data_IF_393861527172
#
_entry.id   IF_393861527172
#
_cell.length_a   1.000
_cell.length_b   1.000
_cell.length_c   1.000
_cell.angle_alpha   90.00
_cell.angle_beta   90.00
_cell.angle_gamma   90.00
#
_symmetry.space_group_name_H-M   'P 1'
#
loop_
_entity.id
_entity.type
_entity.pdbx_description
1 polymer ?
#
# COMPACT_ATOMS: atom_id res chain seq x y z
N UNK A 1 -4.63 -5.52 -5.52
CA UNK A 1 -4.65 -5.68 -4.14
C UNK A 1 -4.17 -4.07 -3.56
N UNK A 2 -4.75 -3.03 -4.36
CA UNK A 2 -4.11 -1.96 -3.57
C UNK A 2 -5.65 -0.92 -3.86
N UNK A 3 -6.10 -1.04 -5.09
CA UNK A 3 -7.68 -0.16 -4.74
C UNK A 3 -8.80 -0.83 -3.97
N UNK A 4 -8.92 -2.50 -3.31
CA UNK A 4 -9.35 -3.07 -2.44
C UNK A 4 -9.43 -2.33 -1.07
N UNK A 5 -8.51 -2.35 -0.58
CA UNK A 5 -7.44 -1.79 0.49
C UNK A 5 -7.97 -0.38 0.56
N UNK A 6 -7.49 0.70 -0.24
CA UNK A 6 -8.12 1.82 -0.34
C UNK A 6 -10.33 1.92 -0.19
N UNK A 7 -10.63 1.04 -0.32
CA UNK A 7 -12.18 0.39 -0.19
C UNK A 7 -12.60 0.78 1.24
N UNK A 8 -11.44 -0.55 1.69
CA UNK A 8 -11.10 -1.00 3.27
C UNK A 8 -11.18 0.49 3.89
N UNK A 9 -9.70 0.64 4.25
CA UNK A 9 -9.18 1.82 5.04
C UNK A 9 -10.31 3.40 5.08
N UNK A 10 -10.27 4.07 3.50
CA UNK A 10 -11.05 5.12 3.30
C UNK A 10 -12.37 5.40 3.22
N UNK A 11 -13.09 4.45 3.51
CA UNK A 11 -14.56 4.43 3.48
C UNK A 11 -14.77 4.42 4.70
N UNK A 12 -14.36 3.77 5.35
CA UNK A 12 -15.03 3.81 7.13
C UNK A 12 -13.62 3.96 7.74
N UNK A 13 -13.80 5.23 8.75
CA UNK A 13 -13.57 6.13 9.89
C UNK A 13 -12.90 5.27 11.23
N UNK A 14 -13.82 4.43 11.08
CA UNK A 14 -14.28 3.06 12.17
C UNK A 14 -12.47 2.38 11.64
N UNK A 15 -12.62 1.39 11.05
CA UNK A 15 -12.00 1.07 10.24
C UNK A 15 -10.20 1.27 10.02
N UNK A 16 -10.10 2.61 9.71
CA UNK A 16 -9.00 3.69 9.99
C UNK A 16 -8.61 3.54 11.47
N UNK A 17 -9.55 3.52 12.03
CA UNK A 17 -9.33 4.01 13.63
C UNK A 17 -8.66 2.93 14.60
N UNK A 18 -8.81 1.48 13.95
CA UNK A 18 -8.83 -0.01 14.45
C UNK A 18 -7.46 -0.21 13.40
N UNK A 19 -7.29 0.41 12.67
CA UNK A 19 -5.39 0.45 12.24
C UNK A 19 -4.58 0.90 12.69
N UNK A 20 -4.63 2.83 13.00
CA UNK A 20 -4.00 3.27 14.03
C UNK A 20 -3.92 2.92 15.52
N UNK A 21 -4.90 2.55 15.73
CA UNK A 21 -5.30 1.65 17.62
C UNK A 21 -3.41 0.68 17.39
N UNK A 22 -3.76 -0.72 16.37
CA UNK A 22 -3.32 -1.82 16.08
C UNK A 22 -1.68 -1.57 15.47
N UNK A 23 -1.48 -0.80 14.64
CA UNK A 23 -0.24 -0.27 14.31
C UNK A 23 0.13 1.10 14.31
N UNK A 24 0.31 1.50 15.76
CA UNK A 24 0.96 2.95 16.33
C UNK A 24 1.96 3.15 15.70
N UNK A 25 2.08 4.13 14.59
CA UNK A 25 3.52 4.57 14.30
C UNK A 25 3.65 4.04 12.32
N UNK A 26 2.80 3.16 12.23
CA UNK A 26 2.64 2.81 10.72
C UNK A 26 1.85 3.95 9.67
N UNK A 27 2.22 4.39 9.18
CA UNK A 27 1.54 5.53 7.99
C UNK A 27 0.40 4.87 7.68
N UNK A 28 -0.51 5.86 7.36
CA UNK A 28 -1.60 5.29 6.25
C UNK A 28 -1.47 5.00 4.71
N UNK A 29 -2.29 4.07 4.13
CA UNK A 29 -1.69 3.46 2.96
C UNK A 29 -1.37 4.58 1.89
N UNK A 30 -0.43 4.60 1.01
CA UNK A 30 -0.47 5.94 0.39
C UNK A 30 -1.60 6.34 -0.68
N UNK A 31 -2.47 6.95 -0.77
CA UNK A 31 -3.70 6.95 -1.74
C UNK A 31 -2.80 7.33 -3.06
N UNK A 32 -2.83 5.95 -3.98
CA UNK A 32 -2.67 5.77 -5.14
C UNK A 32 -3.44 7.04 -6.47
N UNK A 33 -2.67 7.58 -7.00
CA UNK A 33 -3.10 8.73 -8.37
C UNK A 33 -2.88 7.43 -9.56
N UNK A 34 -4.15 7.13 -10.04
CA UNK A 34 -3.86 6.42 -11.18
C UNK A 34 -3.32 6.76 -12.16
N UNK A 35 -3.01 8.28 -12.88
CA UNK A 35 -2.24 8.55 -13.74
C UNK A 35 -0.76 9.29 -13.46
N UNK A 36 -0.23 8.67 -12.02
CA UNK A 36 1.06 8.96 -11.88
C UNK A 36 1.62 7.45 -11.33
N UNK A 37 2.79 6.56 -12.36
CA UNK A 37 3.13 5.41 -12.08
C UNK A 37 4.05 5.70 -11.22
N UNK A 38 4.23 6.58 -10.72
CA UNK A 38 5.39 6.86 -9.03
C UNK A 38 4.65 6.37 -8.29
N UNK A 39 3.45 6.53 -7.87
CA UNK A 39 2.42 6.45 -6.69
C UNK A 39 1.65 4.99 -6.86
N UNK A 40 1.68 4.22 -7.97
CA UNK A 40 1.67 3.05 -7.92
C UNK A 40 2.92 2.18 -7.43
N UNK A 41 4.00 2.62 -7.48
CA UNK A 41 5.28 1.68 -7.16
C UNK A 41 5.16 1.89 -5.39
N UNK A 42 4.99 3.35 -5.00
CA UNK A 42 5.12 3.75 -3.81
C UNK A 42 3.87 2.92 -2.86
N UNK A 43 2.65 2.86 -3.71
CA UNK A 43 1.97 2.16 -3.07
C UNK A 43 2.51 0.46 -2.72
N UNK A 44 3.01 -0.25 -3.59
CA UNK A 44 3.68 -1.68 -3.40
C UNK A 44 4.60 -1.71 -2.65
N UNK A 45 5.57 -0.94 -2.45
CA UNK A 45 6.92 -0.85 -1.44
C UNK A 45 6.31 -0.70 -0.11
N UNK A 46 5.16 0.23 -0.01
CA UNK A 46 4.26 0.88 1.10
C UNK A 46 3.46 -0.82 1.51
N UNK A 47 3.34 -1.40 0.66
CA UNK A 47 2.41 -3.04 1.47
C UNK A 47 3.54 -3.83 1.24
N UNK A 48 4.61 -4.00 0.68
CA UNK A 48 5.60 -5.00 0.91
C UNK A 48 6.48 -4.86 2.53
N UNK A 49 6.64 -3.68 2.68
CA UNK A 49 7.32 -3.02 4.00
C UNK A 49 6.37 -3.44 5.12
N UNK A 50 5.06 -3.07 5.18
CA UNK A 50 4.18 -3.66 6.30
C UNK A 50 2.86 -4.86 6.11
N UNK A 51 3.03 -5.66 5.14
CA UNK A 51 2.48 -6.78 4.60
C UNK A 51 1.94 -7.46 5.76
N UNK A 52 2.49 -7.49 6.57
CA UNK A 52 1.98 -8.88 8.00
C UNK A 52 1.34 -7.67 9.14
N UNK A 53 1.70 -6.58 9.18
CA UNK A 53 0.82 -5.69 9.94
C UNK A 53 -0.03 -5.28 9.31
N UNK A 54 -0.29 -5.29 8.03
CA UNK A 54 -1.67 -4.86 7.39
C UNK A 54 -2.27 -5.53 7.47
N UNK A 55 -1.78 -7.30 6.67
CA UNK A 55 -2.56 -8.59 6.91
C UNK A 55 -3.50 -9.07 8.24
N UNK A 56 -2.76 -8.89 9.48
CA UNK A 56 -3.21 -9.03 10.74
C UNK A 56 -4.20 -7.79 10.93
N UNK A 57 -4.35 -6.78 10.59
CA UNK A 57 -5.56 -5.95 10.95
C UNK A 57 -6.85 -6.09 10.40
N UNK A 58 -6.36 -6.03 8.97
CA UNK A 58 -7.61 -6.90 7.97
C UNK A 58 -8.18 -8.13 7.89
N UNK A 59 -7.45 -9.34 8.35
CA UNK A 59 -8.06 -10.35 8.88
C UNK A 59 -8.85 -10.53 10.18
N UNK A 60 -9.02 -8.98 11.05
CA UNK A 60 -9.76 -8.87 12.32
C UNK A 60 -11.15 -8.15 11.86
N UNK A 61 -11.62 -7.74 10.86
CA UNK A 61 -12.35 -7.26 10.25
C UNK A 61 -13.23 -8.59 9.80
N UNK A 62 -14.85 -7.70 10.16
CA UNK A 62 -15.60 -9.23 9.74
C UNK A 62 -15.95 -9.25 8.31
N UNK A 63 -15.54 -10.40 7.38
CA UNK A 63 -15.90 -10.52 6.24
C UNK A 63 -17.75 -9.77 5.68
N UNK A 64 -18.40 -10.14 6.28
CA UNK A 64 -19.75 -9.82 5.88
C UNK A 64 -20.26 -8.44 6.32
N UNK A 65 -19.20 -7.52 6.72
CA UNK A 65 -19.68 -6.31 6.76
C UNK A 65 -19.24 -5.74 5.56
N UNK A 66 -18.65 -5.97 4.84
CA UNK A 66 -18.72 -5.48 3.11
C UNK A 66 -17.15 -6.24 2.32
N UNK A 67 -17.90 -6.74 1.19
CA UNK A 67 -17.64 -7.24 -0.02
C UNK A 67 -15.89 -6.69 -0.40
N UNK A 68 -15.50 -5.62 -0.12
CA UNK A 68 -14.47 -4.92 -0.35
C UNK A 68 -13.42 -6.07 1.02
N UNK A 69 -13.79 -6.18 2.18
CA UNK A 69 -13.13 -6.73 3.70
C UNK A 69 -12.61 -8.03 3.41
N UNK A 70 -13.61 -9.33 2.65
CA UNK A 70 -13.98 -10.35 1.96
C UNK A 70 -12.50 -10.40 0.59
N UNK A 71 -12.78 -9.84 -0.33
CA UNK A 71 -12.00 -9.46 -1.09
C UNK A 71 -10.36 -9.51 -0.61
N UNK A 72 -10.53 -8.59 0.08
CA UNK A 72 -9.19 -8.25 0.75
C UNK A 72 -8.52 -9.35 1.38
N UNK A 73 -9.19 -9.93 2.23
CA UNK A 73 -8.56 -10.95 3.15
C UNK A 73 -8.16 -12.27 1.98
N UNK A 74 -8.88 -12.64 0.94
CA UNK A 74 -8.51 -13.10 0.25
C UNK A 74 -6.97 -13.10 -0.52
N UNK A 75 -6.73 -12.16 -0.95
CA UNK A 75 -5.45 -11.29 -1.77
C UNK A 75 -4.40 -11.38 -0.63
N UNK A 76 -4.57 -11.17 1.12
CA UNK A 76 -3.82 -11.08 2.01
C UNK A 76 -3.43 -12.81 2.39
N UNK A 77 -4.58 -13.55 1.80
CA UNK A 77 -3.92 -15.24 2.07
C UNK A 77 -3.11 -15.58 0.79
N UNK A 78 -3.25 -15.15 0.13
CA UNK A 78 -2.86 -15.90 -1.58
C UNK A 78 -1.14 -15.45 -1.07
N UNK A 79 -0.21 -16.46 -1.16
CA UNK A 79 1.24 -16.40 -0.90
C UNK A 79 1.95 -15.76 -2.54
N UNK A 80 1.26 -15.74 -3.46
CA UNK A 80 1.85 -14.69 -4.30
C UNK A 80 2.02 -13.54 -4.66
N UNK A 81 0.81 -12.86 -3.88
CA UNK A 81 0.71 -11.46 -3.14
C UNK A 81 2.15 -11.26 -2.56
N UNK A 82 1.96 -11.51 -1.92
CA UNK A 82 3.55 -11.34 -0.69
C UNK A 82 4.68 -11.32 -1.58
N UNK A 83 5.10 -12.48 -2.59
CA UNK A 83 6.29 -12.78 -3.11
C UNK A 83 6.47 -11.74 -4.44
N UNK A 84 5.11 -11.42 -4.82
CA UNK A 84 5.40 -10.44 -6.34
C UNK A 84 5.40 -8.86 -5.55
N UNK A 85 4.85 -8.69 -4.50
CA UNK A 85 4.98 -7.25 -3.37
C UNK A 85 6.71 -7.08 -3.17
N UNK A 86 7.19 -8.36 -3.03
CA UNK A 86 9.03 -8.39 -2.37
C UNK A 86 9.32 -8.62 -3.51
N UNK A 87 9.60 -9.12 -4.65
CA UNK A 87 9.59 -8.53 -5.76
C UNK A 87 9.95 -7.25 -6.51
N UNK A 88 8.75 -6.68 -6.38
CA UNK A 88 8.68 -5.54 -6.90
C UNK A 88 9.98 -4.46 -6.63
N UNK A 89 9.61 -4.82 -4.81
CA UNK A 89 10.00 -3.67 -3.97
C UNK A 89 11.73 -3.50 -4.43
N UNK A 90 12.18 -5.13 -4.18
CA UNK A 90 13.63 -5.36 -4.60
C UNK A 90 13.97 -4.70 -5.90
N UNK A 91 13.54 -4.78 -6.61
CA UNK A 91 13.69 -4.40 -8.11
C UNK A 91 13.60 -3.26 -8.77
N UNK A 92 12.24 -2.36 -8.52
CA UNK A 92 12.27 -1.42 -8.30
C UNK A 92 12.29 0.15 -7.39
N UNK A 93 12.29 -0.45 -6.46
CA UNK A 93 12.98 0.83 -5.26
C UNK A 93 14.06 1.67 -5.83
N UNK A 94 15.53 0.85 -6.07
CA UNK A 94 16.77 1.55 -6.59
C UNK A 94 16.23 2.54 -8.23
N UNK A 95 15.41 1.70 -8.85
CA UNK A 95 15.43 2.09 -9.74
C UNK A 95 14.38 3.52 -9.85
N UNK A 96 13.07 3.55 -8.72
CA UNK A 96 12.40 4.84 -8.16
C UNK A 96 12.77 5.58 -7.83
N UNK A 97 14.01 5.66 -7.08
CA UNK A 97 14.70 6.88 -6.48
C UNK A 97 15.68 7.27 -7.15
N UNK A 98 16.11 6.66 -8.19
CA UNK A 98 17.25 6.90 -9.26
C UNK A 98 16.51 8.04 -10.34
N UNK A 99 15.24 7.46 -10.59
CA UNK A 99 14.48 8.77 -11.01
C UNK A 99 14.07 9.58 -10.49
N UNK A 100 13.36 9.27 -9.11
CA UNK A 100 13.39 10.53 -8.35
C UNK A 100 14.47 11.42 -8.11
N UNK A 101 15.82 11.38 -7.93
CA UNK A 101 16.91 12.26 -7.92
C UNK A 101 17.28 13.01 -9.39
N UNK A 102 16.83 11.98 -10.39
CA UNK A 102 16.71 12.70 -11.66
C UNK A 102 15.59 14.19 -11.87
N UNK A 103 14.40 13.39 -11.32
CA UNK A 103 13.56 14.79 -11.37
C UNK A 103 13.59 15.78 -10.81
N UNK A 104 14.13 15.67 -9.38
CA UNK A 104 14.28 17.08 -8.61
C UNK A 104 16.18 17.49 -9.08
N UNK A 105 16.81 17.13 -9.86
CA UNK A 105 18.05 17.38 -10.61
C UNK A 105 17.51 18.87 -11.05
N UNK A 106 16.58 18.00 -12.22
CA UNK A 106 16.41 19.03 -13.83
C UNK A 106 15.58 19.83 -13.37
N UNK A 107 14.39 19.98 -12.14
CA UNK A 107 14.06 21.28 -11.61
C UNK A 107 14.86 22.09 -10.89
N UNK A 108 16.30 22.00 -10.62
CA UNK A 108 17.11 22.90 -10.20
C UNK A 108 17.62 23.51 -11.18
N UNK A 109 17.71 22.99 -12.04
CA UNK A 109 18.68 23.34 -13.41
C UNK A 109 18.08 24.26 -14.08
N UNK A 110 16.20 24.20 -14.01
CA UNK A 110 15.55 25.60 -14.75
C UNK A 110 15.56 27.05 -14.02
N UNK A 111 16.46 27.21 -13.04
CA UNK A 111 16.79 28.18 -12.34
C UNK A 111 17.98 29.11 -12.91
#
# INVERSE_FOLDING_TARGET
>A
MMQVQKKVFLKSPKRLRAFHRKCPGIPEPPQQIPTRWGTWLQAAFYYAEYFQQIKAVILQFNPDEAAAIKESQTKFEDISVETALKNIAKNYIPLHESIKKLENSALSRCR
#
